data_IF_444366039960
#
_entry.id   IF_444366039960
#
_cell.length_a   1.000
_cell.length_b   1.000
_cell.length_c   1.000
_cell.angle_alpha   90.00
_cell.angle_beta   90.00
_cell.angle_gamma   90.00
#
_symmetry.space_group_name_H-M   'P 1'
#
loop_
_entity.id
_entity.type
_entity.pdbx_description
1 polymer ?
#
# COMPACT_ATOMS: atom_id res chain seq x y z
N UNK A 1 -9.02 7.10 -16.59
CA UNK A 1 -8.66 5.74 -15.87
C UNK A 1 -9.12 5.76 -14.56
N UNK A 2 -10.57 4.28 -14.92
CA UNK A 2 -11.44 4.32 -13.81
C UNK A 2 -10.48 4.50 -12.17
N UNK A 3 -11.12 4.74 -11.19
CA UNK A 3 -10.69 4.58 -9.86
C UNK A 3 -10.40 3.33 -9.64
N UNK A 4 -10.71 2.44 -9.80
CA UNK A 4 -10.02 0.64 -9.71
C UNK A 4 -8.92 1.04 -10.59
N UNK A 5 -8.66 1.03 -11.99
CA UNK A 5 -7.28 1.18 -12.16
C UNK A 5 -6.57 1.78 -11.39
N UNK A 6 -6.82 3.17 -11.12
CA UNK A 6 -5.42 4.34 -10.55
C UNK A 6 -4.69 3.48 -9.04
N UNK A 7 -5.75 2.79 -8.53
CA UNK A 7 -5.47 2.52 -7.27
C UNK A 7 -5.12 0.97 -7.73
N UNK A 8 -5.31 0.21 -8.29
CA UNK A 8 -4.65 -1.01 -8.35
C UNK A 8 -3.02 -0.79 -9.35
N UNK A 9 -2.69 0.38 -10.01
CA UNK A 9 -1.61 0.57 -10.61
C UNK A 9 -0.71 1.33 -9.54
N UNK A 10 -1.69 2.17 -8.27
CA UNK A 10 -0.67 2.21 -6.79
C UNK A 10 -0.46 1.43 -5.71
N UNK A 11 -1.20 0.43 -5.91
CA UNK A 11 -1.00 -0.94 -5.32
C UNK A 11 -0.29 -1.61 -5.78
N UNK A 12 0.31 -1.81 -7.10
CA UNK A 12 0.84 -2.69 -7.81
C UNK A 12 2.60 -1.96 -7.65
N UNK A 13 2.69 -0.45 -7.65
CA UNK A 13 4.03 -0.25 -7.63
C UNK A 13 4.43 -0.20 -6.33
N UNK A 14 3.81 -0.12 -5.26
CA UNK A 14 3.90 -0.40 -3.85
C UNK A 14 4.77 -1.51 -3.84
N UNK A 15 3.75 -2.75 -4.41
CA UNK A 15 3.71 -4.15 -4.15
C UNK A 15 5.15 -4.83 -5.68
N UNK A 16 5.53 -3.88 -6.38
CA UNK A 16 6.92 -4.16 -7.02
C UNK A 16 7.91 -3.43 -6.46
N UNK A 17 8.08 -1.98 -5.37
CA UNK A 17 8.97 -1.68 -5.22
C UNK A 17 9.63 -2.69 -4.08
N UNK A 18 8.52 -3.16 -2.96
CA UNK A 18 8.87 -4.00 -1.96
C UNK A 18 10.03 -5.26 -2.76
N UNK A 19 9.89 -5.48 -3.54
CA UNK A 19 10.79 -6.49 -4.28
C UNK A 19 12.26 -5.90 -4.48
N UNK A 20 12.21 -4.65 -4.60
CA UNK A 20 13.81 -3.95 -4.80
C UNK A 20 14.38 -3.77 -3.22
N UNK A 21 14.05 -3.78 -2.19
CA UNK A 21 14.07 -2.96 -0.90
C UNK A 21 15.42 -4.30 -0.11
N UNK A 22 16.55 -3.49 0.13
CA UNK A 22 17.26 -4.14 0.93
C UNK A 22 17.63 -3.56 2.11
N UNK A 23 17.13 -4.72 3.05
CA UNK A 23 16.83 -4.64 4.72
C UNK A 23 17.86 -4.87 5.41
N UNK A 24 17.97 -4.54 6.75
CA UNK A 24 19.22 -5.06 7.32
C UNK A 24 18.87 -5.64 8.46
N UNK A 25 17.58 -5.32 9.34
CA UNK A 25 16.56 -6.02 9.91
C UNK A 25 16.21 -7.30 9.78
N UNK A 26 16.31 -8.29 10.16
CA UNK A 26 15.56 -9.50 9.91
C UNK A 26 14.35 -9.52 10.76
N UNK A 27 13.94 -8.70 11.44
CA UNK A 27 12.65 -8.77 11.59
C UNK A 27 11.83 -7.26 10.78
N UNK A 28 12.30 -6.72 10.33
CA UNK A 28 11.44 -5.80 9.43
C UNK A 28 11.68 -6.87 7.87
N UNK A 29 12.69 -7.64 7.57
CA UNK A 29 12.45 -8.29 6.68
C UNK A 29 10.87 -9.24 6.53
N UNK A 30 11.08 -9.86 8.32
CA UNK A 30 9.55 -11.04 8.24
C UNK A 30 8.35 -9.95 7.85
N UNK A 31 8.62 -9.02 8.92
CA UNK A 31 7.15 -7.93 8.49
C UNK A 31 6.56 -7.04 7.02
N UNK A 32 7.90 -7.05 6.50
CA UNK A 32 7.70 -6.85 4.99
C UNK A 32 7.63 -8.02 4.51
N UNK A 33 7.41 -9.28 4.11
CA UNK A 33 6.74 -9.93 3.57
C UNK A 33 5.58 -10.34 4.05
N UNK A 34 4.93 -9.92 4.80
CA UNK A 34 3.76 -9.94 5.54
C UNK A 34 2.71 -8.92 4.97
N UNK A 35 3.42 -7.78 5.16
CA UNK A 35 2.93 -6.59 4.54
C UNK A 35 2.46 -6.59 3.28
N UNK A 36 3.56 -7.24 2.27
CA UNK A 36 3.72 -7.76 1.05
C UNK A 36 2.31 -8.04 0.55
N UNK A 37 2.05 -9.46 1.36
CA UNK A 37 0.68 -10.85 1.08
C UNK A 37 -0.25 -9.46 1.50
N UNK A 38 -0.37 -8.66 2.45
CA UNK A 38 -1.81 -7.90 2.55
C UNK A 38 -1.73 -6.89 1.47
N UNK A 39 -0.73 -6.16 0.87
CA UNK A 39 -0.73 -5.25 -0.38
C UNK A 39 -1.73 -5.97 -1.50
N UNK A 40 -0.94 -7.37 -1.75
CA UNK A 40 -1.35 -8.43 -2.47
C UNK A 40 -2.51 -8.79 -2.74
N UNK A 41 -3.20 -8.66 -1.46
CA UNK A 41 -4.99 -8.80 -1.08
C UNK A 41 -5.76 -7.81 -1.39
N UNK A 42 -5.07 -6.71 -0.96
CA UNK A 42 -5.64 -5.80 -1.83
C UNK A 42 -5.46 -5.15 -3.14
N UNK A 43 -5.06 -5.91 -4.01
CA UNK A 43 -4.58 -6.13 -5.62
C UNK A 43 -5.92 -6.49 -5.99
N UNK A 44 -6.18 -7.94 -5.29
CA UNK A 44 -6.76 -8.96 -5.57
C UNK A 44 -8.12 -8.35 -5.63
N UNK A 45 -8.34 -7.77 -4.56
CA UNK A 45 -10.08 -7.25 -4.05
C UNK A 45 -10.32 -5.96 -5.22
N UNK A 46 -9.32 -4.86 -5.85
CA UNK A 46 -9.47 -4.20 -6.80
C UNK A 46 -10.06 -4.57 -7.97
N UNK A 47 -9.10 -5.95 -8.52
CA UNK A 47 -9.50 -6.46 -9.23
C UNK A 47 -10.65 -7.37 -9.52
N UNK A 48 -11.37 -7.54 -8.68
CA UNK A 48 -12.48 -8.51 -8.08
C UNK A 48 -13.44 -7.23 -8.38
N UNK A 49 -13.04 -6.19 -7.93
CA UNK A 49 -14.25 -5.15 -7.58
C UNK A 49 -14.83 -5.29 -6.30
N UNK A 50 -14.43 -5.82 -4.91
CA UNK A 50 -14.57 -6.20 -3.78
C UNK A 50 -14.26 -5.39 -2.47
N UNK A 51 -13.34 -4.53 -3.17
CA UNK A 51 -12.68 -3.34 -2.26
C UNK A 51 -13.90 -2.97 -1.70
N UNK A 52 -13.90 -1.87 -0.44
CA UNK A 52 -15.24 -1.35 -0.01
C UNK A 52 -14.52 0.21 -0.18
N UNK A 53 -15.97 0.81 -0.48
CA UNK A 53 -15.63 1.94 -0.26
C UNK A 53 -14.93 2.66 0.89
N UNK A 54 -13.91 3.85 0.89
CA UNK A 54 -13.07 4.55 1.91
C UNK A 54 -13.89 5.15 2.80
N UNK A 55 -15.20 5.58 2.49
CA UNK A 55 -15.98 6.41 3.36
C UNK A 55 -15.10 7.42 4.17
N UNK A 56 -14.51 8.01 3.66
CA UNK A 56 -13.01 8.85 3.84
C UNK A 56 -11.90 8.64 4.93
N UNK A 57 -12.01 7.20 5.37
CA UNK A 57 -11.10 6.32 6.12
C UNK A 57 -9.98 6.05 4.80
N UNK A 58 -8.38 5.92 5.75
CA UNK A 58 -7.26 5.52 4.99
C UNK A 58 -6.82 3.73 5.11
N UNK A 59 -6.51 3.39 3.96
CA UNK A 59 -6.47 1.79 3.73
C UNK A 59 -5.76 1.57 4.81
N UNK A 60 -4.84 1.94 6.00
CA UNK A 60 -3.77 1.29 6.59
C UNK A 60 -2.23 1.28 6.16
N UNK A 61 -2.09 1.92 4.86
CA UNK A 61 -0.76 1.67 4.19
C UNK A 61 0.41 2.27 4.68
N UNK A 62 0.02 3.37 5.07
CA UNK A 62 1.39 4.42 6.04
C UNK A 62 1.07 3.82 7.22
N UNK A 63 0.30 3.35 7.78
CA UNK A 63 0.18 2.29 9.30
C UNK A 63 1.21 1.55 9.53
N UNK A 64 0.98 0.39 8.48
CA UNK A 64 1.74 -0.47 8.18
C UNK A 64 3.15 -0.27 8.45
N UNK A 65 3.57 0.94 7.55
CA UNK A 65 5.11 1.34 7.29
C UNK A 65 5.99 2.13 8.70
N UNK A 66 4.65 2.96 9.99
CA UNK A 66 5.24 4.24 10.40
C UNK A 66 6.01 2.93 11.62
N UNK A 67 6.29 2.22 11.90
CA UNK A 67 6.50 1.43 13.02
C UNK A 67 7.78 0.88 12.95
N UNK A 68 8.07 1.03 11.75
CA UNK A 68 9.40 -0.08 11.47
C UNK A 68 10.31 1.14 10.65
N UNK A 69 11.31 1.64 11.46
CA UNK A 69 12.42 2.70 10.96
C UNK A 69 13.16 2.64 9.35
N UNK A 70 13.30 1.14 9.38
CA UNK A 70 14.16 0.88 7.77
C UNK A 70 12.72 1.16 6.88
N UNK A 71 11.88 1.11 6.92
CA UNK A 71 10.72 1.29 5.73
C UNK A 71 10.03 2.98 6.14
N UNK A 72 9.86 3.39 7.26
CA UNK A 72 9.60 4.74 7.21
C UNK A 72 11.00 5.71 6.41
N UNK A 73 12.43 5.27 6.69
CA UNK A 73 13.64 5.93 6.12
C UNK A 73 13.52 5.99 4.84
N UNK A 74 12.85 4.72 4.23
CA UNK A 74 13.00 4.61 2.73
C UNK A 74 11.82 5.71 1.76
N UNK A 75 11.87 7.05 1.57
CA UNK A 75 11.48 8.15 0.82
C UNK A 75 10.76 7.78 -0.35
N UNK A 76 11.12 6.61 -0.70
CA UNK A 76 10.28 6.51 -2.27
C UNK A 76 9.43 5.68 -1.81
N UNK A 77 9.61 4.31 -0.57
CA UNK A 77 8.47 3.72 -0.49
C UNK A 77 7.56 4.61 0.17
N UNK A 78 7.65 5.59 1.50
CA UNK A 78 7.01 6.44 1.88
C UNK A 78 6.09 7.38 1.15
N UNK A 79 6.98 7.67 0.16
CA UNK A 79 6.15 8.26 -1.03
C UNK A 79 4.73 7.37 -1.24
N UNK A 80 5.19 6.27 -1.98
CA UNK A 80 4.15 5.12 -2.58
C UNK A 80 3.21 4.88 -1.81
N UNK A 81 3.18 4.21 -0.06
CA UNK A 81 2.24 4.31 0.40
C UNK A 81 1.30 5.59 0.95
N UNK A 82 1.69 6.77 1.11
CA UNK A 82 1.22 8.01 1.17
C UNK A 82 0.40 8.25 0.38
N UNK A 83 0.99 8.39 -0.92
CA UNK A 83 0.17 8.49 -2.26
C UNK A 83 -1.32 7.56 -2.29
N UNK A 84 -0.76 6.17 -2.21
CA UNK A 84 -2.11 5.53 -2.18
C UNK A 84 -3.22 5.37 -1.38
N UNK A 85 -2.54 5.79 0.32
CA UNK A 85 -3.56 5.77 1.36
C UNK A 85 -4.34 7.14 1.34
N UNK A 86 -4.09 8.41 0.83
CA UNK A 86 -4.46 9.42 0.09
C UNK A 86 -5.61 9.40 -1.03
N UNK A 87 -4.94 8.36 -1.84
CA UNK A 87 -5.52 8.27 -2.96
C UNK A 87 -7.00 7.56 -2.88
N UNK A 88 -7.01 6.33 -1.98
CA UNK A 88 -8.09 5.99 -1.38
C UNK A 88 -8.59 6.94 -0.15
N UNK A 89 -8.20 7.45 0.55
CA UNK A 89 -9.14 8.13 1.62
C UNK A 89 -9.76 9.34 0.83
N UNK A 90 -9.43 9.82 -0.51
CA UNK A 90 -9.79 11.00 -1.10
C UNK A 90 -10.23 10.94 -2.16
N UNK A 91 -10.19 9.85 -2.95
CA UNK A 91 -11.03 9.95 -4.15
C UNK A 91 -11.64 8.36 -4.57
N UNK A 92 -11.18 7.49 -3.20
CA UNK A 92 -12.34 6.22 -3.09
C UNK A 92 -13.66 6.30 -1.89
N UNK A 93 -13.85 7.67 -1.79
CA UNK A 93 -14.83 7.62 -0.87
C UNK A 93 -16.47 7.04 -1.70
N UNK A 94 -16.52 6.93 -2.83
CA UNK A 94 -17.31 5.77 -3.49
C UNK A 94 -16.70 5.29 -4.65
N UNK A 95 -16.57 4.15 -4.93
CA UNK A 95 -16.09 3.88 -6.23
C UNK A 95 -16.93 3.12 -7.35
#
# INVERSE_FOLDING_TARGET
>A
MNKYDILEGKLTAINAYIDTMCLESNATMEYLKQYKEYVNELIIAIQNRTIRNSNGAVMGLIRGVSDYDELCADDTFWQLVTDADNYYCNECQSF
#
